data_IF_409774250092
#
_entry.id   IF_409774250092
#
_cell.length_a   1.000
_cell.length_b   1.000
_cell.length_c   1.000
_cell.angle_alpha   90.00
_cell.angle_beta   90.00
_cell.angle_gamma   90.00
#
_symmetry.space_group_name_H-M   'P 1'
#
loop_
_entity.id
_entity.type
_entity.pdbx_description
1 polymer ?
2 polymer ?
3 non-polymer ?
4 water ?
#
# COMPACT_ATOMS: atom_id res chain seq x y z
N UNK A 4 -49.62 -53.45 -27.25
CA UNK A 4 -48.88 -52.20 -27.05
C UNK A 4 -48.75 -51.42 -28.37
N UNK A 5 -48.64 -52.13 -29.51
CA UNK A 5 -48.50 -51.49 -30.82
C UNK A 5 -49.84 -51.02 -31.42
N UNK A 6 -50.63 -50.24 -30.67
CA UNK A 6 -51.89 -49.71 -31.18
C UNK A 6 -51.68 -48.32 -31.76
N UNK A 7 -52.56 -47.91 -32.69
CA UNK A 7 -52.46 -46.60 -33.30
C UNK A 7 -52.64 -45.49 -32.25
N UNK A 8 -53.50 -45.71 -31.24
CA UNK A 8 -53.71 -44.74 -30.18
C UNK A 8 -52.44 -44.51 -29.34
N UNK A 9 -51.65 -45.58 -29.15
CA UNK A 9 -50.40 -45.48 -28.40
C UNK A 9 -49.34 -44.76 -29.23
N UNK A 10 -49.27 -45.08 -30.54
CA UNK A 10 -48.34 -44.44 -31.47
C UNK A 10 -48.61 -42.94 -31.58
N UNK A 11 -49.90 -42.54 -31.58
CA UNK A 11 -50.31 -41.13 -31.64
C UNK A 11 -49.88 -40.42 -30.35
N UNK A 12 -50.10 -41.07 -29.19
CA UNK A 12 -49.69 -40.53 -27.90
C UNK A 12 -48.16 -40.38 -27.77
N UNK A 13 -47.42 -41.28 -28.44
CA UNK A 13 -45.95 -41.26 -28.48
C UNK A 13 -45.48 -40.07 -29.30
N UNK A 14 -46.16 -39.78 -30.43
CA UNK A 14 -45.83 -38.63 -31.25
C UNK A 14 -46.13 -37.34 -30.47
N UNK A 15 -47.26 -37.31 -29.74
CA UNK A 15 -47.69 -36.17 -28.92
C UNK A 15 -46.73 -35.83 -27.78
N UNK A 16 -46.11 -36.85 -27.15
CA UNK A 16 -45.13 -36.68 -26.07
C UNK A 16 -43.80 -36.20 -26.66
N UNK A 17 -43.40 -36.78 -27.79
CA UNK A 17 -42.15 -36.40 -28.44
C UNK A 17 -42.23 -34.96 -28.95
N UNK A 18 -43.38 -34.59 -29.53
CA UNK A 18 -43.63 -33.26 -30.06
C UNK A 18 -43.72 -32.20 -28.96
N UNK A 19 -44.14 -32.59 -27.76
CA UNK A 19 -44.18 -31.69 -26.61
C UNK A 19 -42.74 -31.37 -26.17
N UNK A 20 -41.84 -32.37 -26.20
CA UNK A 20 -40.42 -32.18 -25.88
C UNK A 20 -39.79 -31.26 -26.91
N UNK A 21 -40.10 -31.46 -28.20
CA UNK A 21 -39.62 -30.63 -29.31
C UNK A 21 -40.07 -29.17 -29.13
N UNK A 22 -41.33 -28.95 -28.72
CA UNK A 22 -41.89 -27.64 -28.48
C UNK A 22 -41.14 -26.95 -27.34
N UNK A 23 -40.84 -27.69 -26.27
CA UNK A 23 -40.09 -27.18 -25.12
C UNK A 23 -38.69 -26.78 -25.52
N UNK A 24 -38.02 -27.60 -26.35
CA UNK A 24 -36.68 -27.28 -26.82
C UNK A 24 -36.68 -26.05 -27.72
N UNK A 25 -37.72 -25.89 -28.56
CA UNK A 25 -37.89 -24.72 -29.43
C UNK A 25 -38.04 -23.47 -28.55
N UNK A 26 -38.81 -23.57 -27.45
CA UNK A 26 -39.02 -22.47 -26.54
C UNK A 26 -37.73 -22.06 -25.83
N UNK A 27 -36.87 -23.05 -25.51
CA UNK A 27 -35.57 -22.81 -24.88
C UNK A 27 -34.61 -22.18 -25.88
N UNK A 28 -34.64 -22.59 -27.16
CA UNK A 28 -33.79 -22.02 -28.20
C UNK A 28 -34.14 -20.52 -28.36
N UNK A 29 -35.44 -20.18 -28.43
CA UNK A 29 -35.85 -18.78 -28.56
C UNK A 29 -35.43 -17.92 -27.36
N UNK A 30 -35.54 -18.46 -26.15
CA UNK A 30 -35.19 -17.76 -24.92
C UNK A 30 -33.69 -17.56 -24.80
N UNK A 31 -32.91 -18.57 -25.19
CA UNK A 31 -31.47 -18.50 -25.17
C UNK A 31 -30.91 -17.65 -26.28
N UNK A 32 -31.61 -17.54 -27.41
CA UNK A 32 -31.18 -16.65 -28.48
C UNK A 32 -31.34 -15.19 -28.00
N UNK A 33 -32.40 -14.89 -27.20
CA UNK A 33 -32.63 -13.57 -26.61
C UNK A 33 -31.53 -13.23 -25.58
N UNK A 34 -31.02 -14.24 -24.87
CA UNK A 34 -29.94 -14.08 -23.91
C UNK A 34 -28.65 -13.76 -24.64
N UNK A 35 -28.38 -14.41 -25.79
CA UNK A 35 -27.20 -14.14 -26.60
C UNK A 35 -27.27 -12.70 -27.13
N UNK A 36 -28.45 -12.25 -27.54
CA UNK A 36 -28.63 -10.89 -28.04
C UNK A 36 -28.42 -9.85 -26.92
N UNK A 37 -28.97 -10.10 -25.72
CA UNK A 37 -28.81 -9.23 -24.56
C UNK A 37 -27.32 -9.16 -24.17
N UNK A 38 -26.64 -10.31 -24.16
CA UNK A 38 -25.23 -10.40 -23.83
C UNK A 38 -24.38 -9.67 -24.85
N UNK A 39 -24.74 -9.77 -26.13
CA UNK A 39 -24.08 -9.11 -27.25
C UNK A 39 -24.09 -7.58 -27.07
N UNK A 40 -25.21 -7.05 -26.55
CA UNK A 40 -25.37 -5.62 -26.29
C UNK A 40 -24.53 -5.21 -25.07
N UNK A 41 -24.56 -6.01 -24.00
CA UNK A 41 -23.77 -5.76 -22.79
C UNK A 41 -22.27 -5.72 -23.08
N UNK A 42 -21.82 -6.52 -24.04
CA UNK A 42 -20.43 -6.56 -24.46
C UNK A 42 -20.08 -5.22 -25.10
N UNK A 43 -20.92 -4.73 -26.01
CA UNK A 43 -20.65 -3.46 -26.67
C UNK A 43 -20.66 -2.26 -25.72
N UNK A 44 -21.53 -2.25 -24.69
CA UNK A 44 -21.53 -1.12 -23.74
C UNK A 44 -20.30 -1.19 -22.85
N UNK A 45 -19.91 -2.39 -22.40
CA UNK A 45 -18.73 -2.58 -21.57
C UNK A 45 -17.44 -2.27 -22.34
N UNK A 46 -17.41 -2.57 -23.64
CA UNK A 46 -16.26 -2.26 -24.48
C UNK A 46 -16.15 -0.76 -24.73
N UNK A 47 -17.29 -0.06 -24.77
CA UNK A 47 -17.34 1.39 -24.93
C UNK A 47 -16.84 2.06 -23.66
N UNK A 48 -17.25 1.53 -22.49
CA UNK A 48 -16.84 2.05 -21.19
C UNK A 48 -15.34 1.86 -21.00
N UNK A 49 -14.80 0.70 -21.43
CA UNK A 49 -13.38 0.42 -21.34
C UNK A 49 -12.58 1.33 -22.26
N UNK A 50 -13.11 1.68 -23.43
CA UNK A 50 -12.44 2.60 -24.35
C UNK A 50 -12.51 4.04 -23.80
N UNK A 51 -13.60 4.40 -23.12
CA UNK A 51 -13.74 5.72 -22.51
C UNK A 51 -12.83 5.84 -21.29
N UNK A 52 -12.63 4.74 -20.53
CA UNK A 52 -11.71 4.72 -19.38
C UNK A 52 -10.26 4.80 -19.84
N UNK A 53 -9.94 4.32 -21.04
CA UNK A 53 -8.61 4.43 -21.62
C UNK A 53 -8.37 5.89 -22.03
N UNK A 54 -9.39 6.58 -22.55
CA UNK A 54 -9.25 8.00 -22.90
C UNK A 54 -9.05 8.85 -21.64
N UNK A 55 -9.73 8.52 -20.53
CA UNK A 55 -9.54 9.25 -19.28
C UNK A 55 -8.12 9.03 -18.74
N UNK A 56 -7.58 7.82 -18.92
CA UNK A 56 -6.24 7.48 -18.49
C UNK A 56 -5.21 8.20 -19.34
N UNK A 57 -5.37 8.21 -20.66
CA UNK A 57 -4.45 8.90 -21.57
C UNK A 57 -4.37 10.40 -21.29
N UNK A 58 -5.53 11.01 -20.99
CA UNK A 58 -5.61 12.44 -20.68
C UNK A 58 -4.88 12.73 -19.38
N UNK A 59 -5.06 11.88 -18.37
CA UNK A 59 -4.41 12.04 -17.08
C UNK A 59 -2.90 11.78 -17.15
N UNK A 60 -2.47 10.86 -18.02
CA UNK A 60 -1.05 10.54 -18.24
C UNK A 60 -0.32 11.69 -18.89
N UNK A 61 -0.99 12.38 -19.83
CA UNK A 61 -0.45 13.56 -20.52
C UNK A 61 -0.29 14.70 -19.51
N UNK A 62 -1.24 14.85 -18.58
CA UNK A 62 -1.24 15.91 -17.57
C UNK A 62 -0.07 15.68 -16.61
N UNK A 63 0.23 14.41 -16.29
CA UNK A 63 1.37 14.03 -15.45
C UNK A 63 2.67 14.40 -16.17
N UNK A 64 2.75 14.07 -17.45
CA UNK A 64 3.87 14.34 -18.34
C UNK A 64 4.17 15.85 -18.37
N UNK A 65 3.11 16.68 -18.38
CA UNK A 65 3.23 18.14 -18.40
C UNK A 65 3.72 18.67 -17.06
N UNK A 66 3.19 18.15 -15.95
CA UNK A 66 3.55 18.56 -14.61
C UNK A 66 5.00 18.22 -14.29
N UNK A 67 5.49 17.07 -14.76
CA UNK A 67 6.88 16.66 -14.58
C UNK A 67 7.79 17.59 -15.36
N UNK A 68 7.38 17.95 -16.58
CA UNK A 68 8.14 18.86 -17.43
C UNK A 68 8.18 20.26 -16.85
N UNK A 69 7.10 20.73 -16.19
CA UNK A 69 7.09 22.06 -15.58
C UNK A 69 8.08 22.13 -14.41
N UNK A 70 8.23 21.03 -13.65
CA UNK A 70 9.19 20.94 -12.55
C UNK A 70 10.61 20.97 -13.13
N UNK A 71 10.85 20.22 -14.22
CA UNK A 71 12.14 20.17 -14.89
C UNK A 71 12.53 21.54 -15.45
N UNK A 72 11.56 22.25 -16.03
CA UNK A 72 11.77 23.58 -16.58
C UNK A 72 12.03 24.60 -15.49
N UNK A 73 11.46 24.45 -14.30
CA UNK A 73 11.71 25.35 -13.19
C UNK A 73 13.12 25.08 -12.68
N UNK A 74 13.49 23.80 -12.52
CA UNK A 74 14.83 23.43 -12.10
C UNK A 74 15.88 23.93 -13.11
N UNK A 75 15.58 23.90 -14.40
CA UNK A 75 16.49 24.38 -15.45
C UNK A 75 16.74 25.87 -15.33
N UNK A 76 15.72 26.66 -14.97
CA UNK A 76 15.92 28.11 -14.79
C UNK A 76 16.84 28.35 -13.59
N UNK A 77 16.62 27.64 -12.48
CA UNK A 77 17.39 27.80 -11.24
C UNK A 77 18.84 27.34 -11.42
N UNK A 78 19.05 26.29 -12.22
CA UNK A 78 20.39 25.75 -12.50
C UNK A 78 21.16 26.65 -13.47
N UNK A 79 20.49 27.11 -14.56
CA UNK A 79 21.13 27.98 -15.54
C UNK A 79 21.47 29.35 -14.93
N UNK A 80 20.62 29.84 -14.00
CA UNK A 80 20.86 31.11 -13.32
C UNK A 80 22.13 31.05 -12.48
N UNK A 81 22.35 29.93 -11.77
CA UNK A 81 23.52 29.75 -10.92
C UNK A 81 24.85 29.72 -11.71
N UNK A 82 24.87 28.99 -12.85
CA UNK A 82 26.01 28.81 -13.74
C UNK A 82 26.62 30.14 -14.22
N UNK A 98 34.07 36.24 -13.12
CA UNK A 98 34.36 37.61 -12.70
C UNK A 98 34.19 37.76 -11.17
N UNK A 99 35.08 38.54 -10.48
CA UNK A 99 34.98 38.64 -9.01
C UNK A 99 33.72 39.34 -8.45
N UNK A 100 33.45 40.60 -8.85
CA UNK A 100 32.27 41.33 -8.36
C UNK A 100 30.96 40.76 -8.93
N UNK A 101 31.03 40.17 -10.14
CA UNK A 101 29.89 39.55 -10.81
C UNK A 101 29.48 38.25 -10.09
N UNK A 102 30.46 37.51 -9.53
CA UNK A 102 30.14 36.27 -8.83
C UNK A 102 29.58 36.56 -7.42
N UNK A 103 29.96 37.68 -6.80
CA UNK A 103 29.37 38.10 -5.53
C UNK A 103 27.90 38.53 -5.76
N UNK A 104 27.63 39.15 -6.92
CA UNK A 104 26.32 39.60 -7.33
C UNK A 104 25.40 38.43 -7.69
N UNK A 105 25.94 37.36 -8.28
CA UNK A 105 25.17 36.17 -8.66
C UNK A 105 24.69 35.46 -7.40
N UNK A 106 25.57 35.32 -6.41
CA UNK A 106 25.31 34.67 -5.12
C UNK A 106 24.33 35.50 -4.29
N UNK A 107 24.45 36.83 -4.34
CA UNK A 107 23.57 37.73 -3.60
C UNK A 107 22.15 37.66 -4.18
N UNK A 108 22.04 37.64 -5.51
CA UNK A 108 20.76 37.54 -6.19
C UNK A 108 20.10 36.17 -5.91
N UNK A 109 20.88 35.08 -6.01
CA UNK A 109 20.38 33.73 -5.77
C UNK A 109 19.94 33.52 -4.31
N UNK A 110 20.64 34.14 -3.36
CA UNK A 110 20.28 34.02 -1.95
C UNK A 110 19.05 34.88 -1.60
N UNK A 111 18.82 35.97 -2.35
CA UNK A 111 17.68 36.87 -2.17
C UNK A 111 16.39 36.16 -2.65
N UNK A 112 16.46 35.45 -3.80
CA UNK A 112 15.34 34.73 -4.40
C UNK A 112 15.20 33.27 -3.97
N UNK A 113 16.06 32.80 -3.08
CA UNK A 113 16.09 31.41 -2.65
C UNK A 113 14.75 30.89 -2.11
N UNK A 114 14.16 31.58 -1.12
CA UNK A 114 12.91 31.15 -0.54
C UNK A 114 11.74 31.22 -1.54
N UNK A 115 11.81 32.14 -2.52
CA UNK A 115 10.82 32.27 -3.59
C UNK A 115 10.92 31.10 -4.55
N UNK A 116 12.15 30.70 -4.88
CA UNK A 116 12.44 29.55 -5.74
C UNK A 116 11.94 28.25 -5.09
N UNK A 117 12.09 28.13 -3.75
CA UNK A 117 11.60 26.99 -3.01
C UNK A 117 10.05 26.97 -3.11
N UNK A 118 9.39 28.13 -2.93
CA UNK A 118 7.94 28.24 -2.96
C UNK A 118 7.39 27.96 -4.34
N UNK A 119 8.12 28.36 -5.40
CA UNK A 119 7.71 28.07 -6.79
C UNK A 119 7.78 26.56 -6.98
N UNK A 120 8.89 25.96 -6.60
CA UNK A 120 9.06 24.52 -6.72
C UNK A 120 8.04 23.71 -5.89
N UNK A 121 7.76 24.10 -4.64
CA UNK A 121 6.77 23.42 -3.80
C UNK A 121 5.39 23.42 -4.46
N UNK A 122 5.03 24.54 -5.07
CA UNK A 122 3.76 24.68 -5.77
C UNK A 122 3.67 23.73 -6.98
N UNK A 123 4.78 23.56 -7.70
CA UNK A 123 4.83 22.69 -8.88
C UNK A 123 4.84 21.21 -8.50
N UNK A 124 5.50 20.89 -7.39
CA UNK A 124 5.57 19.53 -6.82
C UNK A 124 4.21 19.11 -6.33
N UNK A 125 3.46 20.05 -5.70
CA UNK A 125 2.13 19.72 -5.20
C UNK A 125 1.18 19.51 -6.36
N UNK A 126 1.27 20.34 -7.40
CA UNK A 126 0.47 20.23 -8.61
C UNK A 126 0.77 18.89 -9.30
N UNK A 127 2.02 18.46 -9.34
CA UNK A 127 2.43 17.19 -9.94
C UNK A 127 1.84 16.00 -9.19
N UNK A 128 1.84 16.01 -7.85
CA UNK A 128 1.26 14.93 -7.06
C UNK A 128 -0.24 14.86 -7.31
N UNK A 129 -0.91 16.02 -7.44
CA UNK A 129 -2.34 16.05 -7.71
C UNK A 129 -2.68 15.40 -9.08
N UNK A 130 -1.79 15.55 -10.07
CA UNK A 130 -2.00 14.93 -11.38
C UNK A 130 -1.76 13.42 -11.32
N UNK A 131 -0.78 13.00 -10.53
CA UNK A 131 -0.41 11.61 -10.28
C UNK A 131 -1.57 10.88 -9.57
N UNK A 132 -2.27 11.57 -8.66
CA UNK A 132 -3.44 11.05 -7.96
C UNK A 132 -4.64 10.92 -8.87
N UNK A 133 -4.77 11.82 -9.86
CA UNK A 133 -5.84 11.72 -10.83
C UNK A 133 -5.56 10.53 -11.76
N UNK A 134 -4.31 10.35 -12.16
CA UNK A 134 -3.92 9.21 -12.99
C UNK A 134 -4.06 7.91 -12.22
N UNK A 135 -3.81 7.91 -10.92
CA UNK A 135 -3.94 6.71 -10.11
C UNK A 135 -5.39 6.29 -10.04
N UNK A 136 -6.32 7.24 -9.88
CA UNK A 136 -7.74 6.91 -9.84
C UNK A 136 -8.21 6.35 -11.20
N UNK A 137 -7.70 6.96 -12.27
CA UNK A 137 -7.99 6.59 -13.65
C UNK A 137 -7.42 5.21 -13.99
N UNK A 138 -6.27 4.86 -13.43
CA UNK A 138 -5.66 3.55 -13.67
C UNK A 138 -6.56 2.47 -13.09
N UNK A 139 -7.12 2.70 -11.89
CA UNK A 139 -8.04 1.78 -11.21
C UNK A 139 -9.34 1.69 -11.99
N UNK A 140 -9.83 2.82 -12.54
CA UNK A 140 -11.06 2.84 -13.35
C UNK A 140 -10.88 2.10 -14.67
N UNK A 141 -9.67 2.16 -15.26
CA UNK A 141 -9.32 1.43 -16.48
C UNK A 141 -9.27 -0.07 -16.19
N UNK A 142 -8.70 -0.46 -15.05
CA UNK A 142 -8.63 -1.87 -14.68
C UNK A 142 -10.02 -2.45 -14.38
N UNK A 143 -10.92 -1.64 -13.82
CA UNK A 143 -12.28 -2.08 -13.51
C UNK A 143 -13.11 -2.20 -14.77
N UNK A 144 -12.93 -1.25 -15.71
CA UNK A 144 -13.63 -1.26 -16.97
C UNK A 144 -13.18 -2.43 -17.84
N UNK A 145 -11.88 -2.79 -17.78
CA UNK A 145 -11.36 -3.92 -18.54
C UNK A 145 -11.88 -5.24 -18.01
N UNK A 146 -11.99 -5.34 -16.67
CA UNK A 146 -12.50 -6.52 -15.98
C UNK A 146 -13.98 -6.67 -16.30
N UNK A 147 -14.75 -5.56 -16.38
CA UNK A 147 -16.18 -5.63 -16.74
C UNK A 147 -16.36 -6.00 -18.22
N UNK A 148 -15.44 -5.57 -19.10
CA UNK A 148 -15.47 -5.90 -20.52
C UNK A 148 -15.13 -7.39 -20.73
N UNK A 149 -14.20 -7.93 -19.92
CA UNK A 149 -13.82 -9.34 -19.97
C UNK A 149 -14.92 -10.22 -19.39
N UNK A 150 -15.62 -9.72 -18.34
CA UNK A 150 -16.74 -10.44 -17.75
C UNK A 150 -17.96 -10.42 -18.68
N UNK A 151 -18.13 -9.35 -19.47
CA UNK A 151 -19.21 -9.27 -20.45
C UNK A 151 -18.96 -10.28 -21.56
N UNK A 152 -17.70 -10.43 -22.01
CA UNK A 152 -17.35 -11.39 -23.05
C UNK A 152 -17.51 -12.83 -22.52
N UNK A 153 -17.17 -13.05 -21.25
CA UNK A 153 -17.33 -14.38 -20.64
C UNK A 153 -18.82 -14.80 -20.61
N UNK A 154 -19.74 -13.83 -20.48
CA UNK A 154 -21.17 -14.10 -20.44
C UNK A 154 -21.71 -14.35 -21.83
N UNK A 155 -21.25 -13.57 -22.81
CA UNK A 155 -21.63 -13.75 -24.21
C UNK A 155 -21.15 -15.11 -24.70
N UNK A 156 -19.97 -15.56 -24.27
CA UNK A 156 -19.42 -16.87 -24.64
C UNK A 156 -20.17 -18.03 -23.96
N UNK A 157 -20.57 -17.86 -22.69
CA UNK A 157 -21.35 -18.88 -21.97
C UNK A 157 -22.80 -18.96 -22.47
N UNK A 158 -23.34 -17.87 -23.03
CA UNK A 158 -24.69 -17.87 -23.59
C UNK A 158 -24.67 -18.46 -24.98
N UNK A 159 -23.61 -18.17 -25.78
CA UNK A 159 -23.49 -18.71 -27.12
C UNK A 159 -23.33 -20.23 -27.04
N UNK A 160 -22.48 -20.71 -26.13
CA UNK A 160 -22.28 -22.15 -25.95
C UNK A 160 -23.53 -22.88 -25.44
N UNK A 161 -24.36 -22.20 -24.64
CA UNK A 161 -25.58 -22.80 -24.11
C UNK A 161 -26.65 -22.88 -25.22
N UNK A 162 -26.71 -21.86 -26.08
CA UNK A 162 -27.63 -21.81 -27.20
C UNK A 162 -27.34 -22.91 -28.20
N UNK A 163 -26.06 -23.15 -28.57
CA UNK A 163 -25.73 -24.21 -29.52
C UNK A 163 -26.00 -25.62 -28.96
N UNK A 164 -25.93 -25.78 -27.62
CA UNK A 164 -26.22 -27.05 -26.97
C UNK A 164 -27.73 -27.31 -27.00
N UNK A 165 -28.56 -26.26 -26.81
CA UNK A 165 -30.01 -26.43 -26.88
C UNK A 165 -30.45 -26.62 -28.34
N UNK A 166 -29.80 -25.92 -29.28
CA UNK A 166 -30.05 -26.04 -30.71
C UNK A 166 -29.73 -27.45 -31.19
N UNK A 167 -28.66 -28.11 -30.68
CA UNK A 167 -28.36 -29.48 -31.10
C UNK A 167 -29.32 -30.48 -30.48
N UNK A 168 -29.79 -30.22 -29.24
CA UNK A 168 -30.79 -31.08 -28.61
C UNK A 168 -32.12 -30.96 -29.38
N UNK A 169 -32.45 -29.74 -29.87
CA UNK A 169 -33.62 -29.42 -30.67
C UNK A 169 -33.55 -30.14 -32.02
N UNK A 170 -32.40 -30.11 -32.70
CA UNK A 170 -32.24 -30.77 -34.01
C UNK A 170 -32.41 -32.29 -33.91
N UNK A 171 -31.91 -32.85 -32.81
CA UNK A 171 -31.96 -34.26 -32.45
C UNK A 171 -33.41 -34.67 -32.21
N UNK A 172 -34.17 -33.82 -31.50
CA UNK A 172 -35.57 -34.07 -31.18
C UNK A 172 -36.46 -33.89 -32.40
N UNK A 173 -36.14 -32.93 -33.28
CA UNK A 173 -36.91 -32.71 -34.49
C UNK A 173 -36.83 -33.92 -35.42
N UNK A 174 -35.67 -34.59 -35.48
CA UNK A 174 -35.52 -35.79 -36.29
C UNK A 174 -36.24 -36.97 -35.67
N UNK A 175 -36.28 -37.05 -34.34
CA UNK A 175 -37.01 -38.11 -33.64
C UNK A 175 -38.53 -37.92 -33.81
N UNK A 176 -39.00 -36.67 -33.79
CA UNK A 176 -40.40 -36.35 -34.00
C UNK A 176 -40.79 -36.63 -35.45
N UNK A 177 -39.90 -36.34 -36.41
CA UNK A 177 -40.21 -36.63 -37.82
C UNK A 177 -40.29 -38.13 -38.06
N UNK A 178 -39.42 -38.91 -37.41
CA UNK A 178 -39.36 -40.35 -37.52
C UNK A 178 -40.67 -40.94 -36.99
N UNK A 179 -41.11 -40.48 -35.80
CA UNK A 179 -42.34 -40.94 -35.16
C UNK A 179 -43.58 -40.52 -35.92
N UNK A 180 -43.62 -39.29 -36.43
CA UNK A 180 -44.77 -38.81 -37.22
C UNK A 180 -44.84 -39.58 -38.55
N UNK A 181 -43.68 -39.94 -39.15
CA UNK A 181 -43.70 -40.71 -40.39
C UNK A 181 -44.28 -42.11 -40.16
N UNK A 182 -44.05 -42.70 -38.97
CA UNK A 182 -44.58 -44.00 -38.57
C UNK A 182 -46.08 -43.89 -38.36
N UNK A 183 -46.54 -42.84 -37.68
CA UNK A 183 -47.97 -42.62 -37.45
C UNK A 183 -48.72 -42.38 -38.76
N UNK A 184 -48.10 -41.65 -39.68
CA UNK A 184 -48.71 -41.36 -40.98
C UNK A 184 -48.81 -42.62 -41.81
N UNK A 185 -47.79 -43.48 -41.78
CA UNK A 185 -47.76 -44.73 -42.54
C UNK A 185 -48.76 -45.73 -41.98
N UNK A 186 -48.93 -45.76 -40.63
CA UNK A 186 -49.87 -46.63 -39.96
C UNK A 186 -51.29 -46.18 -40.21
N UNK A 187 -51.54 -44.85 -40.24
CA UNK A 187 -52.88 -44.34 -40.56
C UNK A 187 -53.22 -44.62 -42.03
N UNK A 188 -52.21 -44.60 -42.92
CA UNK A 188 -52.39 -44.89 -44.35
C UNK A 188 -52.71 -46.38 -44.55
N UNK A 189 -52.08 -47.26 -43.76
CA UNK A 189 -52.30 -48.70 -43.80
C UNK A 189 -53.67 -49.05 -43.24
N UNK A 190 -54.13 -48.33 -42.21
CA UNK A 190 -55.42 -48.53 -41.59
C UNK A 190 -56.55 -48.22 -42.54
N UNK A 191 -56.45 -47.09 -43.28
CA UNK A 191 -57.47 -46.69 -44.25
C UNK A 191 -57.50 -47.63 -45.46
N UNK A 192 -56.34 -48.20 -45.84
CA UNK A 192 -56.24 -49.13 -46.96
C UNK A 192 -56.82 -50.50 -46.58
N UNK A 193 -56.54 -50.97 -45.36
CA UNK A 193 -57.04 -52.24 -44.83
C UNK A 193 -58.54 -52.18 -44.58
N UNK A 194 -59.05 -51.02 -44.18
CA UNK A 194 -60.47 -50.84 -43.97
C UNK A 194 -61.21 -50.95 -45.29
N UNK A 195 -60.64 -50.38 -46.38
CA UNK A 195 -61.25 -50.44 -47.71
C UNK A 195 -61.27 -51.86 -48.30
N UNK A 196 -60.18 -52.64 -48.11
CA UNK A 196 -60.11 -54.02 -48.61
C UNK A 196 -61.13 -54.92 -47.91
N UNK A 197 -61.37 -54.68 -46.60
CA UNK A 197 -62.36 -55.42 -45.83
C UNK A 197 -63.78 -54.99 -46.23
N UNK A 198 -64.01 -53.66 -46.39
CA UNK A 198 -65.29 -53.06 -46.76
C UNK A 198 -65.75 -53.45 -48.16
N UNK A 199 -64.81 -53.68 -49.09
CA UNK A 199 -65.15 -54.10 -50.45
C UNK A 199 -65.59 -55.58 -50.54
N UNK A 200 -65.33 -56.39 -49.48
CA UNK A 200 -65.72 -57.79 -49.44
C UNK A 200 -66.91 -57.97 -48.50
N UNK B 4 37.12 22.08 49.97
CA UNK B 4 38.02 21.14 50.65
C UNK B 4 39.35 21.07 49.89
N UNK B 5 40.46 21.09 50.63
CA UNK B 5 41.79 21.02 50.01
C UNK B 5 42.46 19.66 50.15
N UNK B 6 41.70 18.61 50.48
CA UNK B 6 42.20 17.26 50.60
C UNK B 6 41.90 16.61 49.25
N UNK B 7 42.70 16.93 48.23
CA UNK B 7 42.51 16.44 46.87
C UNK B 7 42.63 14.93 46.70
N UNK B 8 43.53 14.28 47.46
CA UNK B 8 43.73 12.85 47.34
C UNK B 8 42.52 12.11 47.85
N UNK B 9 42.07 12.43 49.07
CA UNK B 9 40.90 11.78 49.65
C UNK B 9 39.60 12.12 48.90
N UNK B 10 39.56 13.23 48.12
CA UNK B 10 38.40 13.56 47.32
C UNK B 10 38.33 12.62 46.11
N UNK B 11 39.48 12.36 45.47
CA UNK B 11 39.55 11.46 44.31
C UNK B 11 39.14 10.05 44.67
N UNK B 12 39.61 9.54 45.82
CA UNK B 12 39.29 8.20 46.26
C UNK B 12 37.81 8.09 46.61
N UNK B 13 37.27 9.07 47.32
CA UNK B 13 35.86 9.06 47.70
C UNK B 13 34.95 9.12 46.46
N UNK B 14 35.30 9.96 45.47
CA UNK B 14 34.56 10.11 44.21
C UNK B 14 34.68 8.88 43.32
N UNK B 15 35.82 8.20 43.34
CA UNK B 15 36.04 6.97 42.59
C UNK B 15 35.17 5.88 43.22
N UNK B 16 35.12 5.80 44.56
CA UNK B 16 34.30 4.83 45.25
C UNK B 16 32.81 5.10 45.06
N UNK B 17 32.40 6.37 44.97
CA UNK B 17 31.01 6.72 44.74
C UNK B 17 30.60 6.36 43.33
N UNK B 18 31.46 6.65 42.35
CA UNK B 18 31.19 6.37 40.95
C UNK B 18 31.11 4.86 40.72
N UNK B 19 32.03 4.10 41.30
CA UNK B 19 32.03 2.65 41.15
C UNK B 19 30.80 1.99 41.77
N UNK B 20 30.29 2.55 42.88
CA UNK B 20 29.11 2.03 43.56
C UNK B 20 27.86 2.29 42.72
N UNK B 21 27.79 3.46 42.07
CA UNK B 21 26.68 3.80 41.20
C UNK B 21 26.69 2.96 39.92
N UNK B 22 27.88 2.61 39.41
CA UNK B 22 28.03 1.76 38.23
C UNK B 22 27.50 0.37 38.51
N UNK B 23 27.76 -0.17 39.71
CA UNK B 23 27.30 -1.47 40.15
C UNK B 23 25.76 -1.46 40.26
N UNK B 24 25.20 -0.42 40.91
CA UNK B 24 23.76 -0.24 41.05
C UNK B 24 23.07 -0.13 39.72
N UNK B 25 23.72 0.54 38.77
CA UNK B 25 23.20 0.74 37.43
C UNK B 25 23.26 -0.53 36.59
N UNK B 26 24.30 -1.35 36.74
CA UNK B 26 24.38 -2.64 36.03
C UNK B 26 23.25 -3.55 36.51
N UNK B 27 23.01 -3.58 37.84
CA UNK B 27 21.96 -4.36 38.46
C UNK B 27 20.58 -3.84 38.03
N UNK B 28 20.42 -2.52 37.91
CA UNK B 28 19.16 -1.94 37.49
C UNK B 28 18.85 -2.32 36.06
N UNK B 29 19.88 -2.36 35.20
CA UNK B 29 19.71 -2.75 33.80
C UNK B 29 19.47 -4.25 33.68
N UNK B 30 20.09 -5.07 34.55
CA UNK B 30 19.86 -6.51 34.53
C UNK B 30 18.44 -6.82 35.04
N UNK B 31 17.92 -6.04 36.01
CA UNK B 31 16.56 -6.21 36.52
C UNK B 31 15.56 -6.04 35.37
N UNK B 32 15.74 -5.00 34.58
CA UNK B 32 14.92 -4.62 33.46
C UNK B 32 14.95 -5.63 32.32
N UNK B 33 16.09 -6.25 32.06
CA UNK B 33 16.18 -7.27 31.02
C UNK B 33 15.39 -8.51 31.44
N UNK B 34 15.53 -8.89 32.70
CA UNK B 34 14.91 -10.07 33.28
C UNK B 34 13.39 -9.93 33.50
N UNK B 35 12.87 -8.71 33.58
CA UNK B 35 11.43 -8.51 33.72
C UNK B 35 10.79 -7.89 32.46
N UNK B 36 11.56 -7.73 31.38
CA UNK B 36 11.11 -7.12 30.13
C UNK B 36 9.87 -7.76 29.58
N UNK B 37 9.84 -9.11 29.55
CA UNK B 37 8.71 -9.88 29.05
C UNK B 37 7.45 -9.76 29.92
N UNK B 38 7.63 -9.47 31.20
CA UNK B 38 6.50 -9.28 32.10
C UNK B 38 5.86 -7.91 31.85
N UNK B 39 6.69 -6.88 31.60
CA UNK B 39 6.26 -5.51 31.37
C UNK B 39 5.40 -5.41 30.13
N UNK B 40 5.90 -5.95 28.99
CA UNK B 40 5.24 -5.92 27.69
C UNK B 40 4.31 -7.09 27.44
N UNK B 41 3.92 -7.85 28.47
CA UNK B 41 3.03 -8.99 28.27
C UNK B 41 1.68 -8.56 27.67
N UNK B 42 1.35 -9.15 26.50
CA UNK B 42 0.14 -8.86 25.74
C UNK B 42 0.02 -7.44 25.19
N UNK B 43 1.10 -6.66 25.21
CA UNK B 43 1.06 -5.29 24.74
C UNK B 43 0.83 -5.16 23.22
N UNK B 44 1.23 -6.17 22.44
CA UNK B 44 1.09 -6.11 20.98
C UNK B 44 0.51 -7.41 20.43
N UNK B 45 -0.43 -8.02 21.15
CA UNK B 45 -1.00 -9.30 20.72
C UNK B 45 -1.92 -9.07 19.51
N UNK B 46 -1.72 -9.88 18.46
CA UNK B 46 -2.46 -9.77 17.20
C UNK B 46 -1.99 -8.66 16.28
N UNK B 47 -0.98 -7.88 16.71
CA UNK B 47 -0.47 -6.72 15.99
C UNK B 47 0.90 -6.96 15.33
N UNK B 48 1.19 -6.19 14.27
CA UNK B 48 2.42 -6.28 13.51
C UNK B 48 3.09 -4.90 13.42
N UNK B 49 4.41 -4.90 13.42
CA UNK B 49 5.21 -3.68 13.39
C UNK B 49 6.20 -3.76 12.24
N UNK B 50 6.34 -2.68 11.46
CA UNK B 50 7.37 -2.62 10.44
C UNK B 50 8.48 -1.71 11.02
N UNK B 51 9.74 -2.15 10.92
CA UNK B 51 10.86 -1.37 11.46
C UNK B 51 11.62 -0.67 10.36
N UNK B 52 11.85 0.63 10.53
CA UNK B 52 12.69 1.43 9.67
C UNK B 52 13.93 1.77 10.48
N UNK B 53 15.09 1.77 9.84
CA UNK B 53 16.35 2.11 10.51
C UNK B 53 17.20 3.02 9.66
N UNK B 54 17.93 3.95 10.30
CA UNK B 54 18.80 4.89 9.58
C UNK B 54 20.24 4.38 9.56
N UNK B 55 21.15 4.94 8.73
CA UNK B 55 22.53 4.42 8.71
C UNK B 55 23.25 4.49 10.06
N UNK B 56 22.98 5.51 10.87
CA UNK B 56 23.59 5.65 12.19
C UNK B 56 22.92 4.78 13.29
N UNK B 57 21.82 4.06 12.99
CA UNK B 57 21.17 3.20 14.00
C UNK B 57 22.03 1.99 14.34
N UNK B 58 21.95 1.50 15.57
CA UNK B 58 22.76 0.36 16.00
C UNK B 58 21.99 -0.94 15.87
N UNK B 59 22.67 -1.98 15.34
CA UNK B 59 22.13 -3.33 15.15
C UNK B 59 21.56 -3.90 16.44
N UNK B 60 22.24 -3.67 17.57
CA UNK B 60 21.78 -4.20 18.83
C UNK B 60 20.47 -3.56 19.32
N UNK B 61 20.16 -2.33 18.88
CA UNK B 61 18.92 -1.67 19.27
C UNK B 61 17.76 -2.26 18.48
N UNK B 62 17.96 -2.46 17.17
CA UNK B 62 16.99 -3.06 16.25
C UNK B 62 16.63 -4.46 16.75
N UNK B 63 17.65 -5.23 17.15
CA UNK B 63 17.49 -6.58 17.65
C UNK B 63 16.76 -6.63 18.99
N UNK B 64 16.98 -5.62 19.85
CA UNK B 64 16.31 -5.55 21.14
C UNK B 64 14.84 -5.19 20.97
N UNK B 65 14.54 -4.24 20.06
CA UNK B 65 13.18 -3.82 19.77
C UNK B 65 12.41 -4.99 19.17
N UNK B 66 13.01 -5.70 18.22
CA UNK B 66 12.42 -6.83 17.55
C UNK B 66 12.16 -8.02 18.50
N UNK B 67 13.01 -8.18 19.54
CA UNK B 67 12.86 -9.25 20.53
C UNK B 67 11.70 -8.92 21.47
N UNK B 68 11.62 -7.65 21.90
CA UNK B 68 10.55 -7.16 22.78
C UNK B 68 9.20 -7.18 22.05
N UNK B 69 9.16 -6.91 20.71
CA UNK B 69 7.92 -7.01 19.91
C UNK B 69 7.39 -8.45 20.02
N UNK B 70 8.27 -9.43 19.86
CA UNK B 70 7.93 -10.82 20.00
C UNK B 70 7.45 -11.15 21.41
N UNK B 71 8.09 -10.56 22.43
CA UNK B 71 7.68 -10.80 23.83
C UNK B 71 6.27 -10.27 24.11
N UNK B 72 5.90 -9.18 23.41
CA UNK B 72 4.60 -8.53 23.49
C UNK B 72 3.46 -9.26 22.74
N UNK B 73 3.77 -10.39 22.11
CA UNK B 73 2.83 -11.17 21.31
C UNK B 73 2.67 -10.64 19.89
N UNK B 74 3.59 -9.77 19.46
CA UNK B 74 3.57 -9.15 18.15
C UNK B 74 4.56 -9.71 17.17
N UNK B 75 4.45 -9.29 15.93
CA UNK B 75 5.35 -9.74 14.87
C UNK B 75 6.00 -8.54 14.17
N UNK B 76 7.21 -8.74 13.62
CA UNK B 76 7.90 -7.72 12.84
C UNK B 76 7.79 -8.17 11.38
N UNK B 77 7.14 -7.39 10.53
CA UNK B 77 6.93 -7.79 9.14
C UNK B 77 8.19 -7.69 8.29
N UNK B 78 9.03 -6.68 8.56
CA UNK B 78 10.28 -6.42 7.85
C UNK B 78 11.10 -5.34 8.58
N UNK B 79 12.42 -5.26 8.26
CA UNK B 79 13.32 -4.22 8.73
C UNK B 79 13.84 -3.52 7.47
N UNK B 80 13.34 -2.31 7.20
CA UNK B 80 13.76 -1.52 6.06
C UNK B 80 14.86 -0.54 6.49
N UNK B 81 16.00 -0.57 5.82
CA UNK B 81 17.10 0.32 6.10
C UNK B 81 17.01 1.47 5.11
N UNK B 82 16.96 2.71 5.64
CA UNK B 82 16.93 3.92 4.82
C UNK B 82 18.39 4.19 4.47
N UNK B 83 18.77 4.11 3.19
CA UNK B 83 20.18 4.31 2.81
C UNK B 83 20.67 5.75 3.02
N UNK B 84 22.00 5.95 3.06
CA UNK B 84 22.60 7.26 3.18
C UNK B 84 22.13 8.22 2.03
N UNK B 85 21.88 7.68 0.81
CA UNK B 85 21.36 8.44 -0.34
C UNK B 85 19.98 9.06 -0.01
N UNK B 86 19.17 8.36 0.79
CA UNK B 86 17.88 8.90 1.18
C UNK B 86 18.03 9.99 2.28
N UNK B 87 18.62 9.64 3.44
CA UNK B 87 18.69 10.54 4.59
C UNK B 87 19.50 11.84 4.38
N UNK B 88 20.50 11.84 3.47
CA UNK B 88 21.28 13.05 3.22
C UNK B 88 20.49 14.12 2.47
N UNK B 89 19.40 13.73 1.78
CA UNK B 89 18.48 14.59 1.04
C UNK B 89 19.10 15.30 -0.16
N UNK B 90 20.21 14.77 -0.71
CA UNK B 90 20.80 15.33 -1.92
C UNK B 90 20.28 14.67 -3.22
N UNK B 91 19.46 13.62 -3.11
CA UNK B 91 18.82 12.96 -4.25
C UNK B 91 17.29 13.15 -4.20
N UNK B 92 16.84 14.30 -3.64
CA UNK B 92 15.44 14.68 -3.44
C UNK B 92 14.57 14.58 -4.68
N UNK B 93 15.03 15.05 -5.83
CA UNK B 93 14.23 15.00 -7.05
C UNK B 93 14.15 13.62 -7.66
N UNK B 94 15.21 12.82 -7.51
CA UNK B 94 15.21 11.43 -7.98
C UNK B 94 14.19 10.65 -7.16
N UNK B 95 14.17 10.89 -5.82
CA UNK B 95 13.24 10.28 -4.90
C UNK B 95 11.82 10.59 -5.30
N UNK B 96 11.48 11.86 -5.50
CA UNK B 96 10.12 12.25 -5.83
C UNK B 96 9.66 11.78 -7.19
N UNK B 97 10.58 11.60 -8.13
CA UNK B 97 10.22 11.09 -9.46
C UNK B 97 9.89 9.58 -9.40
N UNK B 98 10.43 8.84 -8.40
CA UNK B 98 10.13 7.43 -8.17
C UNK B 98 8.78 7.34 -7.45
N UNK B 99 8.60 8.10 -6.36
CA UNK B 99 7.36 8.13 -5.59
C UNK B 99 6.16 8.58 -6.42
N UNK B 100 6.31 9.68 -7.17
CA UNK B 100 5.23 10.21 -8.01
C UNK B 100 5.20 9.54 -9.38
N UNK B 101 5.24 8.22 -9.39
CA UNK B 101 5.18 7.45 -10.63
C UNK B 101 4.11 6.33 -10.50
N UNK B 102 3.92 5.54 -11.58
CA UNK B 102 2.99 4.41 -11.61
C UNK B 102 3.28 3.33 -10.56
N UNK B 103 4.39 3.46 -9.79
CA UNK B 103 4.62 2.53 -8.68
C UNK B 103 3.57 2.73 -7.58
N UNK B 104 2.91 3.92 -7.50
CA UNK B 104 1.82 4.21 -6.56
C UNK B 104 0.69 3.23 -6.90
N UNK B 105 0.33 2.29 -5.97
CA UNK B 105 -0.71 1.29 -6.30
C UNK B 105 -1.97 1.89 -6.92
N UNK B 106 -2.54 1.26 -7.96
CA UNK B 106 -3.70 1.81 -8.65
C UNK B 106 -4.86 2.12 -7.72
N UNK B 107 -5.30 3.37 -7.73
CA UNK B 107 -6.39 3.83 -6.89
C UNK B 107 -5.94 4.47 -5.59
N UNK B 108 -4.70 4.21 -5.17
CA UNK B 108 -4.11 4.82 -3.97
C UNK B 108 -3.78 6.25 -4.26
N UNK B 109 -3.91 7.09 -3.24
CA UNK B 109 -3.71 8.51 -3.36
C UNK B 109 -2.61 8.95 -2.43
N UNK B 110 -1.63 9.67 -2.97
CA UNK B 110 -0.54 10.25 -2.20
C UNK B 110 -1.07 11.51 -1.53
N UNK B 111 -0.53 11.83 -0.38
CA UNK B 111 -0.86 13.04 0.35
C UNK B 111 -0.31 14.21 -0.45
N UNK B 112 -1.08 15.29 -0.53
CA UNK B 112 -0.65 16.45 -1.27
C UNK B 112 -0.24 17.62 -0.36
N UNK B 113 -0.11 17.41 0.95
CA UNK B 113 0.17 18.48 1.87
C UNK B 113 1.66 18.90 1.85
N UNK B 114 2.56 18.00 2.24
CA UNK B 114 3.98 18.26 2.31
C UNK B 114 4.65 17.54 1.17
N UNK B 115 5.44 18.28 0.43
CA UNK B 115 6.07 17.77 -0.78
C UNK B 115 7.57 17.55 -0.67
N UNK B 116 8.12 17.55 0.54
CA UNK B 116 9.53 17.25 0.71
C UNK B 116 9.70 15.72 0.49
N UNK B 117 10.88 15.30 0.09
CA UNK B 117 11.20 13.92 -0.20
C UNK B 117 11.04 12.99 1.01
N UNK B 118 11.21 13.50 2.23
CA UNK B 118 11.06 12.68 3.42
C UNK B 118 9.62 12.29 3.60
N UNK B 119 8.75 13.29 3.57
CA UNK B 119 7.29 13.13 3.68
C UNK B 119 6.74 12.25 2.55
N UNK B 120 7.19 12.45 1.31
CA UNK B 120 6.70 11.67 0.19
C UNK B 120 7.16 10.21 0.21
N UNK B 121 8.40 9.96 0.69
CA UNK B 121 8.89 8.57 0.78
C UNK B 121 8.13 7.81 1.87
N UNK B 122 7.89 8.45 3.01
CA UNK B 122 7.16 7.86 4.12
C UNK B 122 5.69 7.67 3.81
N UNK B 123 5.15 8.53 2.96
CA UNK B 123 3.78 8.43 2.55
C UNK B 123 3.59 7.24 1.64
N UNK B 124 4.51 7.04 0.69
CA UNK B 124 4.40 5.91 -0.24
C UNK B 124 4.74 4.61 0.44
N UNK B 125 5.75 4.59 1.33
CA UNK B 125 6.08 3.37 2.08
C UNK B 125 5.02 3.03 3.14
N UNK B 126 4.30 4.03 3.61
CA UNK B 126 3.18 3.82 4.52
C UNK B 126 2.06 3.12 3.79
N UNK B 127 1.81 3.49 2.52
CA UNK B 127 0.78 2.85 1.67
C UNK B 127 1.19 1.40 1.42
N UNK B 128 2.43 1.18 1.00
CA UNK B 128 2.92 -0.14 0.71
C UNK B 128 2.99 -1.07 1.95
N UNK B 129 3.54 -0.61 3.07
CA UNK B 129 3.80 -1.47 4.23
C UNK B 129 2.82 -1.41 5.44
N UNK B 130 1.91 -0.45 5.53
CA UNK B 130 1.00 -0.32 6.68
C UNK B 130 -0.48 -0.48 6.34
N UNK B 131 -1.30 -0.77 7.35
CA UNK B 131 -2.74 -0.92 7.24
C UNK B 131 -3.42 0.28 7.86
N UNK B 132 -4.18 1.00 7.04
CA UNK B 132 -4.93 2.18 7.46
C UNK B 132 -5.97 1.83 8.48
N UNK B 133 -6.10 2.64 9.53
CA UNK B 133 -7.14 2.45 10.54
C UNK B 133 -8.59 2.65 9.96
N UNK B 134 -8.69 3.14 8.71
CA UNK B 134 -9.92 3.45 7.98
C UNK B 134 -10.23 2.33 6.97
N UNK B 135 -11.34 1.61 7.18
CA UNK B 135 -11.67 0.50 6.28
C UNK B 135 -12.03 0.89 4.84
N UNK B 136 -12.32 2.18 4.60
CA UNK B 136 -12.61 2.65 3.25
C UNK B 136 -11.34 2.68 2.37
N UNK B 137 -10.14 2.85 2.99
CA UNK B 137 -8.85 2.91 2.28
C UNK B 137 -8.50 1.58 1.59
N UNK B 138 -7.79 1.61 0.46
CA UNK B 138 -7.49 0.36 -0.26
C UNK B 138 -6.61 -0.67 0.44
N UNK B 139 -6.87 -1.97 0.17
CA UNK B 139 -6.02 -3.02 0.72
C UNK B 139 -4.99 -3.29 -0.36
N UNK B 140 -3.72 -2.99 -0.09
CA UNK B 140 -2.64 -3.16 -1.06
C UNK B 140 -2.24 -4.63 -1.21
N UNK B 141 -2.24 -5.13 -2.46
CA UNK B 141 -1.89 -6.51 -2.81
C UNK B 141 -0.39 -6.75 -2.63
N UNK B 142 0.01 -8.03 -2.50
CA UNK B 142 1.43 -8.36 -2.32
C UNK B 142 2.28 -7.85 -3.49
N UNK B 143 1.83 -8.09 -4.74
CA UNK B 143 2.54 -7.67 -5.95
C UNK B 143 2.69 -6.16 -6.03
N UNK B 144 1.70 -5.42 -5.51
CA UNK B 144 1.67 -3.97 -5.49
C UNK B 144 2.71 -3.40 -4.50
N UNK B 145 2.84 -4.05 -3.32
CA UNK B 145 3.81 -3.68 -2.29
C UNK B 145 5.24 -3.95 -2.80
N UNK B 146 5.46 -5.12 -3.42
CA UNK B 146 6.75 -5.51 -3.94
C UNK B 146 7.24 -4.52 -5.00
N UNK B 147 6.33 -3.97 -5.83
CA UNK B 147 6.65 -2.99 -6.87
C UNK B 147 7.22 -1.72 -6.28
N UNK B 148 6.58 -1.19 -5.22
CA UNK B 148 7.00 0.02 -4.52
C UNK B 148 8.39 -0.21 -3.90
N UNK B 149 8.57 -1.37 -3.24
CA UNK B 149 9.83 -1.72 -2.60
C UNK B 149 10.98 -1.90 -3.58
N UNK B 150 10.75 -2.61 -4.69
CA UNK B 150 11.81 -2.85 -5.68
C UNK B 150 12.23 -1.57 -6.40
N UNK B 151 11.31 -0.62 -6.63
CA UNK B 151 11.63 0.64 -7.29
C UNK B 151 12.49 1.51 -6.36
N UNK B 152 12.15 1.54 -5.06
CA UNK B 152 12.92 2.30 -4.08
C UNK B 152 14.27 1.65 -3.75
N UNK B 153 14.43 0.34 -4.02
CA UNK B 153 15.67 -0.39 -3.80
C UNK B 153 16.56 -0.31 -5.05
N UNK B 154 15.98 -0.28 -6.26
CA UNK B 154 16.78 -0.14 -7.49
C UNK B 154 17.37 1.27 -7.59
N UNK B 155 16.63 2.28 -7.11
CA UNK B 155 17.10 3.66 -7.12
C UNK B 155 18.01 4.02 -5.90
N UNK B 156 18.31 3.03 -5.06
CA UNK B 156 19.21 3.18 -3.93
C UNK B 156 18.71 3.93 -2.71
N UNK B 157 17.39 3.95 -2.48
CA UNK B 157 16.84 4.65 -1.32
C UNK B 157 16.65 3.74 -0.12
N UNK B 158 16.31 2.48 -0.35
CA UNK B 158 16.06 1.51 0.71
C UNK B 158 16.78 0.16 0.51
N UNK B 159 16.89 -0.62 1.58
CA UNK B 159 17.42 -1.97 1.69
C UNK B 159 16.42 -2.68 2.61
N UNK B 160 16.04 -3.95 2.34
CA UNK B 160 15.05 -4.61 3.21
C UNK B 160 15.22 -6.10 3.37
N UNK B 161 14.82 -6.61 4.54
CA UNK B 161 14.83 -8.02 4.93
C UNK B 161 13.50 -8.30 5.63
N UNK B 162 12.75 -9.35 5.22
CA UNK B 162 13.06 -10.31 4.15
C UNK B 162 12.81 -9.73 2.75
N UNK B 163 13.42 -10.34 1.73
CA UNK B 163 13.31 -9.83 0.37
C UNK B 163 11.96 -10.17 -0.30
N UNK B 164 11.25 -11.17 0.21
CA UNK B 164 9.99 -11.61 -0.37
C UNK B 164 8.86 -11.75 0.67
N UNK B 165 7.61 -11.78 0.18
CA UNK B 165 6.36 -11.98 0.92
C UNK B 165 6.27 -11.19 2.24
N UNK B 166 6.51 -9.87 2.19
CA UNK B 166 6.38 -9.01 3.37
C UNK B 166 4.89 -8.71 3.58
N UNK B 167 4.42 -8.89 4.81
CA UNK B 167 3.05 -8.63 5.15
C UNK B 167 2.79 -7.19 5.56
N UNK B 168 1.51 -6.86 5.72
CA UNK B 168 1.10 -5.54 6.16
C UNK B 168 1.28 -5.38 7.68
N UNK B 169 1.60 -4.18 8.13
CA UNK B 169 1.82 -3.91 9.54
C UNK B 169 0.80 -2.93 10.12
N UNK B 170 0.58 -3.00 11.41
CA UNK B 170 -0.35 -2.12 12.12
C UNK B 170 0.32 -0.83 12.47
N UNK B 171 1.53 -0.89 13.02
CA UNK B 171 2.24 0.27 13.50
C UNK B 171 3.72 0.22 13.04
N UNK B 172 4.48 1.31 13.27
CA UNK B 172 5.87 1.36 12.82
C UNK B 172 6.79 2.04 13.82
N UNK B 173 8.05 1.61 13.81
CA UNK B 173 9.11 2.18 14.61
C UNK B 173 10.14 2.64 13.63
N UNK B 174 10.60 3.89 13.79
CA UNK B 174 11.70 4.38 12.99
C UNK B 174 12.87 4.53 13.97
N UNK B 175 13.94 3.75 13.79
CA UNK B 175 15.09 3.74 14.69
C UNK B 175 16.30 4.52 14.13
N UNK B 176 16.79 5.48 14.92
CA UNK B 176 17.94 6.29 14.55
C UNK B 176 19.09 6.06 15.56
N UNK B 177 20.23 6.68 15.30
CA UNK B 177 21.35 6.63 16.23
C UNK B 177 21.18 7.72 17.26
N UNK B 178 22.29 8.29 17.72
CA UNK B 178 22.25 9.32 18.73
C UNK B 178 22.27 10.70 18.15
N UNK B 179 23.22 11.49 18.64
CA UNK B 179 23.43 12.86 18.21
C UNK B 179 23.92 12.89 16.77
N UNK B 180 23.56 13.95 16.03
CA UNK B 180 24.04 14.10 14.67
C UNK B 180 25.14 15.15 14.66
N UNK B 181 26.07 15.03 13.72
CA UNK B 181 27.06 16.11 13.53
C UNK B 181 26.28 17.24 12.79
N UNK B 182 26.65 18.50 12.99
CA UNK B 182 25.95 19.62 12.35
C UNK B 182 25.96 19.52 10.83
N UNK B 183 27.05 18.96 10.26
CA UNK B 183 27.19 18.72 8.82
C UNK B 183 26.17 17.66 8.30
N UNK B 184 25.65 16.81 9.18
CA UNK B 184 24.66 15.80 8.83
C UNK B 184 23.25 16.20 9.30
N UNK B 185 22.98 17.49 9.47
CA UNK B 185 21.70 18.01 9.93
C UNK B 185 20.50 17.68 9.06
N UNK B 186 20.72 17.53 7.74
CA UNK B 186 19.65 17.16 6.80
C UNK B 186 18.95 15.87 7.20
N UNK B 187 19.70 14.96 7.83
CA UNK B 187 19.23 13.65 8.26
C UNK B 187 18.16 13.71 9.33
N UNK B 188 18.21 14.73 10.17
CA UNK B 188 17.20 14.92 11.21
C UNK B 188 15.87 15.23 10.60
N UNK B 189 15.80 16.30 9.81
CA UNK B 189 14.57 16.74 9.13
C UNK B 189 13.98 15.67 8.21
N UNK B 190 14.80 15.05 7.35
CA UNK B 190 14.29 14.05 6.43
C UNK B 190 13.68 12.85 7.10
N UNK B 191 14.29 12.36 8.20
CA UNK B 191 13.78 11.20 8.96
C UNK B 191 12.60 11.58 9.87
N UNK B 192 12.56 12.79 10.41
CA UNK B 192 11.43 13.25 11.23
C UNK B 192 10.17 13.35 10.35
N UNK B 193 10.30 13.95 9.13
CA UNK B 193 9.23 14.09 8.14
C UNK B 193 8.83 12.72 7.61
N UNK B 194 9.82 11.83 7.41
CA UNK B 194 9.57 10.46 6.95
C UNK B 194 8.70 9.74 7.96
N UNK B 195 9.07 9.82 9.25
CA UNK B 195 8.33 9.21 10.34
C UNK B 195 6.95 9.82 10.48
N UNK B 196 6.80 11.14 10.37
CA UNK B 196 5.50 11.81 10.50
C UNK B 196 4.52 11.41 9.41
N UNK B 197 5.03 11.16 8.19
CA UNK B 197 4.17 10.76 7.07
C UNK B 197 3.71 9.30 7.14
N UNK B 198 4.36 8.47 7.95
CA UNK B 198 3.95 7.09 8.15
C UNK B 198 2.80 7.04 9.17
N UNK B 199 2.77 7.98 10.15
CA UNK B 199 1.74 8.02 11.19
C UNK B 199 0.30 7.87 10.67
N UNK B 200 -0.18 8.65 9.64
CA UNK B 200 -1.58 8.47 9.20
C UNK B 200 -1.86 7.22 8.34
N UNK B 201 -0.79 6.58 7.84
CA UNK B 201 -0.92 5.40 6.98
C UNK B 201 -1.11 4.08 7.75
N UNK B 202 -0.89 4.11 9.05
CA UNK B 202 -1.08 2.94 9.91
C UNK B 202 -1.75 3.35 11.20
N UNK B 203 -1.50 2.61 12.26
CA UNK B 203 -2.09 2.85 13.56
C UNK B 203 -1.18 3.56 14.57
N UNK B 204 -0.06 4.11 14.11
CA UNK B 204 0.86 4.82 14.98
C UNK B 204 2.32 4.64 14.62
N UNK B 205 3.12 5.71 14.74
CA UNK B 205 4.55 5.66 14.49
C UNK B 205 5.31 6.14 15.70
N UNK B 206 6.35 5.41 16.09
CA UNK B 206 7.23 5.86 17.14
C UNK B 206 8.61 6.11 16.53
N UNK B 207 9.20 7.26 16.81
CA UNK B 207 10.55 7.58 16.36
C UNK B 207 11.49 7.36 17.54
N UNK B 208 12.38 6.36 17.45
CA UNK B 208 13.28 6.02 18.55
C UNK B 208 14.76 6.32 18.28
N UNK B 209 15.42 7.04 19.18
CA UNK B 209 16.83 7.36 19.03
C UNK B 209 17.64 7.04 20.27
N UNK B 210 18.96 6.91 20.10
CA UNK B 210 19.92 6.67 21.19
C UNK B 210 20.21 7.98 21.93
N UNK B 211 20.86 7.91 23.10
CA UNK B 211 21.23 9.08 23.90
C UNK B 211 21.92 10.15 23.07
N UNK B 212 21.40 11.37 23.14
CA UNK B 212 21.92 12.46 22.32
C UNK B 212 20.98 12.82 21.18
N UNK B 213 20.00 11.92 20.86
CA UNK B 213 19.00 12.16 19.81
C UNK B 213 18.03 13.29 20.18
N UNK B 214 17.87 13.59 21.47
CA UNK B 214 17.02 14.68 21.88
C UNK B 214 17.67 16.08 21.71
N UNK B 215 18.85 16.14 21.08
CA UNK B 215 19.54 17.38 20.81
C UNK B 215 19.55 17.65 19.31
N UNK B 216 19.32 18.90 18.91
CA UNK B 216 19.38 19.30 17.52
C UNK B 216 20.82 19.11 16.97
N UNK B 217 20.96 18.67 15.70
CA UNK B 217 19.92 18.49 14.68
C UNK B 217 19.29 17.10 14.49
N UNK B 218 19.31 16.22 15.50
CA UNK B 218 18.77 14.87 15.37
C UNK B 218 17.25 14.84 15.22
N UNK B 219 16.71 13.78 14.55
CA UNK B 219 15.30 13.60 14.22
C UNK B 219 14.36 13.70 15.39
N UNK B 220 14.70 13.05 16.53
CA UNK B 220 13.89 13.10 17.76
C UNK B 220 13.74 14.56 18.25
N UNK B 221 14.81 15.37 18.18
CA UNK B 221 14.79 16.78 18.60
C UNK B 221 14.03 17.65 17.65
N UNK B 222 14.13 17.36 16.34
CA UNK B 222 13.42 18.09 15.29
C UNK B 222 11.90 17.83 15.47
N UNK B 223 11.53 16.59 15.79
CA UNK B 223 10.14 16.21 16.07
C UNK B 223 9.61 16.95 17.30
N UNK B 224 10.28 16.87 18.45
CA UNK B 224 9.85 17.50 19.67
C UNK B 224 9.72 19.02 19.54
N UNK B 225 10.58 19.65 18.74
CA UNK B 225 10.56 21.10 18.55
C UNK B 225 9.55 21.59 17.52
N UNK B 226 9.03 20.69 16.66
CA UNK B 226 8.03 21.07 15.68
C UNK B 226 6.69 20.65 16.26
N UNK B 227 5.78 21.61 16.53
CA UNK B 227 4.49 21.36 17.12
C UNK B 227 3.66 20.37 16.30
N UNK B 228 3.76 20.45 14.97
CA UNK B 228 3.02 19.54 14.11
C UNK B 228 3.51 18.12 14.28
N UNK B 229 4.80 17.87 14.08
CA UNK B 229 5.42 16.54 14.23
C UNK B 229 5.35 15.98 15.64
N UNK B 230 5.50 16.83 16.68
CA UNK B 230 5.36 16.46 18.08
C UNK B 230 3.95 15.98 18.42
N UNK B 231 2.93 16.35 17.60
CA UNK B 231 1.56 15.93 17.79
C UNK B 231 1.19 14.70 16.94
N UNK B 232 1.98 14.38 15.90
CA UNK B 232 1.72 13.29 14.95
C UNK B 232 2.36 11.96 15.37
N UNK B 233 3.60 11.99 15.89
CA UNK B 233 4.30 10.76 16.26
C UNK B 233 4.79 10.79 17.69
N UNK B 234 4.97 9.61 18.28
CA UNK B 234 5.59 9.50 19.61
C UNK B 234 7.12 9.39 19.44
N UNK B 235 7.89 9.74 20.48
CA UNK B 235 9.35 9.62 20.43
C UNK B 235 9.90 8.97 21.69
N UNK B 236 11.08 8.35 21.55
CA UNK B 236 11.88 7.75 22.62
C UNK B 236 13.32 8.24 22.35
N UNK B 237 13.98 8.85 23.35
CA UNK B 237 15.33 9.39 23.15
C UNK B 237 16.47 8.57 23.77
N UNK B 238 16.18 7.39 24.27
CA UNK B 238 17.18 6.55 24.93
C UNK B 238 17.04 5.06 24.57
N UNK B 239 16.84 4.76 23.29
CA UNK B 239 16.71 3.37 22.83
C UNK B 239 17.99 2.54 23.09
N UNK B 240 19.13 3.19 23.38
CA UNK B 240 20.37 2.50 23.70
C UNK B 240 20.31 1.76 25.08
N UNK B 241 19.36 2.18 25.94
CA UNK B 241 19.14 1.65 27.28
C UNK B 241 17.88 0.75 27.29
N UNK B 242 17.85 -0.27 28.17
CA UNK B 242 16.72 -1.19 28.27
C UNK B 242 15.40 -0.47 28.63
N UNK B 243 15.32 0.51 29.57
CA UNK B 243 14.04 1.23 29.78
C UNK B 243 13.53 1.91 28.50
N UNK B 244 14.45 2.35 27.66
CA UNK B 244 14.12 2.99 26.40
C UNK B 244 13.58 2.01 25.39
N UNK B 245 14.11 0.81 25.37
CA UNK B 245 13.66 -0.24 24.46
C UNK B 245 12.27 -0.79 24.84
N UNK B 246 12.00 -0.90 26.16
CA UNK B 246 10.72 -1.37 26.66
C UNK B 246 9.62 -0.34 26.38
N UNK B 247 9.96 0.95 26.54
CA UNK B 247 9.08 2.09 26.27
C UNK B 247 8.70 2.18 24.79
N UNK B 248 9.54 1.68 23.85
CA UNK B 248 9.16 1.67 22.43
C UNK B 248 7.89 0.84 22.23
N UNK B 249 7.80 -0.32 22.89
CA UNK B 249 6.65 -1.23 22.82
C UNK B 249 5.45 -0.72 23.63
N UNK B 250 5.69 -0.19 24.84
CA UNK B 250 4.62 0.35 25.68
C UNK B 250 3.95 1.57 25.03
N UNK B 251 4.73 2.43 24.38
CA UNK B 251 4.19 3.62 23.72
C UNK B 251 3.58 3.28 22.35
N UNK B 252 4.03 2.20 21.70
CA UNK B 252 3.45 1.65 20.49
C UNK B 252 2.06 1.07 20.83
N UNK B 253 1.91 0.46 22.01
CA UNK B 253 0.64 -0.05 22.51
C UNK B 253 -0.37 1.11 22.63
N UNK B 254 0.07 2.25 23.18
CA UNK B 254 -0.74 3.45 23.40
C UNK B 254 -1.22 4.04 22.10
N UNK B 255 -0.39 4.00 21.05
CA UNK B 255 -0.74 4.49 19.71
C UNK B 255 -1.80 3.58 19.07
N UNK B 256 -1.59 2.28 19.08
CA UNK B 256 -2.50 1.31 18.47
C UNK B 256 -3.85 1.26 19.19
N UNK B 257 -3.85 1.48 20.50
CA UNK B 257 -5.05 1.40 21.32
C UNK B 257 -5.39 2.78 21.93
N UNK B 258 -5.88 3.70 21.11
CA UNK B 258 -6.24 5.02 21.60
C UNK B 258 -5.57 6.18 20.89
N UNK B 259 -4.41 5.92 20.29
CA UNK B 259 -3.67 6.92 19.54
C UNK B 259 -2.98 8.00 20.37
N UNK B 260 -2.73 7.74 21.65
CA UNK B 260 -2.07 8.72 22.51
C UNK B 260 -0.57 8.87 22.19
N UNK B 261 -0.14 10.11 21.92
CA UNK B 261 1.22 10.49 21.59
C UNK B 261 2.05 11.06 22.80
N UNK B 262 3.26 10.55 22.98
CA UNK B 262 4.12 10.99 24.06
C UNK B 262 5.57 11.05 23.69
N UNK B 263 6.36 11.78 24.47
CA UNK B 263 7.80 11.97 24.22
C UNK B 263 8.51 11.56 25.47
N UNK B 264 9.20 10.43 25.36
CA UNK B 264 9.78 9.70 26.49
C UNK B 264 11.28 9.62 26.49
N UNK B 265 11.82 9.44 27.69
CA UNK B 265 13.24 9.29 27.91
C UNK B 265 13.81 10.19 28.96
N UNK B 266 15.11 10.40 28.83
CA UNK B 266 15.95 11.15 29.76
C UNK B 266 16.49 12.46 29.20
N UNK B 267 16.25 12.73 27.92
CA UNK B 267 16.75 13.89 27.23
C UNK B 267 15.85 15.09 27.22
N UNK B 268 16.24 16.07 26.43
CA UNK B 268 15.59 17.36 26.27
C UNK B 268 14.19 17.19 25.64
N UNK B 269 13.17 17.76 26.28
CA UNK B 269 11.81 17.70 25.77
C UNK B 269 11.06 16.41 26.08
N UNK B 270 11.69 15.47 26.78
CA UNK B 270 11.03 14.23 27.23
C UNK B 270 10.08 14.59 28.37
N UNK B 271 8.79 14.19 28.27
CA UNK B 271 7.80 14.50 29.29
C UNK B 271 7.87 13.54 30.50
N UNK B 272 8.45 12.36 30.30
CA UNK B 272 8.66 11.34 31.34
C UNK B 272 9.58 10.26 30.78
N UNK B 273 10.10 9.39 31.63
CA UNK B 273 11.02 8.32 31.24
C UNK B 273 10.31 7.23 30.41
N UNK B 274 9.03 6.99 30.71
CA UNK B 274 8.20 5.97 30.07
C UNK B 274 6.70 6.35 30.18
N UNK B 275 5.79 5.51 29.65
CA UNK B 275 4.34 5.73 29.73
C UNK B 275 3.84 5.70 31.19
N UNK B 276 2.63 6.21 31.45
CA UNK B 276 2.07 6.22 32.79
C UNK B 276 1.34 4.90 33.08
#
# INVERSE_FOLDING_TARGET
DPQTDTIAALIADVAKANQRLQDLSDEVQAEQESVNKAMVDVETARDNAAAAEDDLEVSQRAVKDANAAIAAAQHRFDTFAAATYMNGPSVSYLSASSPDEIIATVTAAKTLSASSQAVMANLQRARTERVNTESAARLAKQKADKAAADAKASQDAAVAALTETRRKFDEQREEVQRLAAERDAAQARLQAARLVAWSSEGGQGAPPFRMWDPGS
RSEKRDLYTQIDRLTDQRDALREKLSAADNFDIQVGSRIVHDALVGKSVVIFRTPDAHDDDIAAVSKIVGQAGGAVTATVSLTQEFVEANSAEKLRSVVNSSILPAGSQLSTKLVDQGSQAGDLLGIALLSNADPAAPTVEQAQRDTVLAALRETGFITYQPRDRIGTANATVVVTGGALSTDAGNQGVSVARFAAALAPRGSGTLLAGRDGSANRPAAVAVTRADADMAAEISTVDDIDAEPGRITVILALHDLINGGHVGHYGTGHGAMSVTVSQ
#
